data_IF_990858959990
#
_entry.id   IF_990858959990
#
_cell.length_a   1.000
_cell.length_b   1.000
_cell.length_c   1.000
_cell.angle_alpha   90.00
_cell.angle_beta   90.00
_cell.angle_gamma   90.00
#
_symmetry.space_group_name_H-M   'P 1'
#
loop_
_entity.id
_entity.type
_entity.pdbx_description
1 polymer ?
#
# COMPACT_ATOMS: atom_id res chain seq x y z
N UNK A 1 24.34 10.81 -9.97
CA UNK A 1 23.17 10.48 -9.93
C UNK A 1 22.90 9.04 -9.35
N UNK A 2 22.38 9.47 -7.93
CA UNK A 2 21.88 8.36 -7.13
C UNK A 2 21.03 7.52 -7.61
N UNK A 3 21.30 5.89 -7.76
CA UNK A 3 20.14 5.02 -7.91
C UNK A 3 19.70 4.97 -7.25
N UNK A 4 17.71 5.50 -7.48
CA UNK A 4 16.72 5.48 -6.85
C UNK A 4 16.03 3.72 -6.93
N UNK A 5 16.35 3.55 -5.35
CA UNK A 5 15.88 2.28 -5.41
C UNK A 5 14.48 1.84 -5.58
N UNK A 6 14.15 0.70 -6.38
CA UNK A 6 12.68 1.09 -6.48
C UNK A 6 11.90 0.95 -5.65
N UNK A 7 12.25 0.02 -4.59
CA UNK A 7 11.80 0.40 -3.13
C UNK A 7 11.11 1.39 -2.62
N UNK A 8 12.10 2.42 -2.63
CA UNK A 8 12.01 3.65 -2.15
C UNK A 8 10.83 4.40 -2.11
N UNK A 9 10.94 4.07 -4.18
CA UNK A 9 9.86 5.31 -5.02
C UNK A 9 8.27 4.40 -4.53
N UNK A 10 8.17 3.06 -4.96
CA UNK A 10 7.17 2.23 -5.03
C UNK A 10 6.56 2.44 -2.97
N UNK A 11 7.48 2.40 -1.95
CA UNK A 11 6.87 2.90 -0.61
C UNK A 11 6.53 4.43 -0.65
N UNK A 12 7.20 5.27 -0.83
CA UNK A 12 6.62 6.45 -1.06
C UNK A 12 5.49 6.72 -1.99
N UNK A 13 5.13 6.24 -2.91
CA UNK A 13 4.25 6.61 -3.81
C UNK A 13 2.88 6.02 -3.08
N UNK A 14 3.07 4.86 -2.97
CA UNK A 14 1.94 3.54 -2.19
C UNK A 14 1.75 4.79 -0.92
N UNK A 15 2.47 5.30 0.28
CA UNK A 15 1.96 6.27 1.19
C UNK A 15 1.17 6.95 0.80
N UNK A 16 2.01 8.21 -0.42
CA UNK A 16 1.02 9.22 -0.76
C UNK A 16 -0.32 8.63 -1.72
N UNK A 17 -0.87 7.42 -2.59
CA UNK A 17 -1.82 7.21 -2.58
C UNK A 17 -2.62 6.93 -1.34
N UNK A 18 -2.36 6.11 -0.27
CA UNK A 18 -3.35 5.49 0.75
C UNK A 18 -3.73 6.68 1.65
N UNK A 19 -2.76 8.08 1.85
CA UNK A 19 -3.26 8.93 2.26
C UNK A 19 -4.27 9.91 1.82
N UNK A 20 -4.01 9.78 0.07
CA UNK A 20 -4.96 10.32 -0.50
C UNK A 20 -6.37 9.66 -0.46
N UNK A 21 -6.86 8.18 0.34
CA UNK A 21 -8.49 7.82 0.22
C UNK A 21 -9.06 8.49 1.30
N UNK A 22 -8.30 9.89 1.95
CA UNK A 22 -8.76 10.52 2.77
C UNK A 22 -10.23 11.36 2.27
N UNK A 23 -9.70 11.79 0.69
CA UNK A 23 -10.58 12.44 -0.05
C UNK A 23 -11.90 11.79 -0.44
N UNK A 24 -11.80 10.48 -0.25
CA UNK A 24 -12.64 9.27 -1.06
C UNK A 24 -13.60 8.83 0.90
N UNK A 25 -12.78 8.69 1.81
CA UNK A 25 -13.48 8.98 2.57
C UNK A 25 -14.29 9.66 3.25
N UNK A 26 -13.85 11.33 2.99
CA UNK A 26 -14.72 12.46 3.47
C UNK A 26 -16.00 12.19 2.63
N UNK A 27 -15.67 12.35 1.48
CA UNK A 27 -16.98 12.30 0.84
C UNK A 27 -17.99 11.39 0.85
N UNK A 28 -17.13 9.97 0.81
CA UNK A 28 -18.82 8.71 1.45
C UNK A 28 -19.40 9.35 3.20
N UNK A 29 -18.45 9.85 3.84
CA UNK A 29 -18.86 9.38 5.33
C UNK A 29 -19.94 10.92 5.34
N UNK A 30 -19.83 11.77 4.67
CA UNK A 30 -20.30 13.08 4.08
C UNK A 30 -22.11 12.41 3.66
N UNK A 31 -21.97 11.33 2.54
CA UNK A 31 -22.79 11.23 2.13
C UNK A 31 -23.87 9.98 2.73
N UNK A 32 -22.94 9.25 3.28
CA UNK A 32 -23.83 7.33 3.92
C UNK A 32 -23.29 7.81 5.29
N UNK A 33 -22.64 8.27 6.32
CA UNK A 33 -22.53 7.98 7.20
C UNK A 33 -21.21 7.18 7.43
N UNK A 34 -20.94 6.40 8.97
CA UNK A 34 -20.23 5.32 9.20
C UNK A 34 -20.86 4.30 8.43
N UNK A 35 -19.82 3.42 8.19
CA UNK A 35 -20.23 2.04 7.16
C UNK A 35 -18.87 1.15 7.41
N UNK A 36 -18.87 -0.25 7.25
CA UNK A 36 -18.12 -1.34 7.38
C UNK A 36 -16.86 -0.64 6.06
N UNK A 37 -16.87 0.13 5.49
CA UNK A 37 -16.27 0.92 4.00
C UNK A 37 -15.22 1.85 5.13
N UNK A 38 -15.80 2.78 6.01
CA UNK A 38 -15.12 3.63 6.75
C UNK A 38 -14.02 3.25 6.94
N UNK A 39 -13.84 1.94 8.00
CA UNK A 39 -12.72 1.25 8.74
C UNK A 39 -11.72 1.00 7.21
N UNK A 40 -12.10 0.50 6.20
CA UNK A 40 -11.52 0.14 4.98
C UNK A 40 -10.51 1.37 4.71
N UNK A 41 -11.20 1.85 4.57
CA UNK A 41 -10.64 3.59 4.07
C UNK A 41 -9.79 4.08 5.38
N UNK A 42 -9.91 3.91 6.36
CA UNK A 42 -9.16 4.14 7.79
C UNK A 42 -7.91 3.48 8.06
N UNK A 43 -8.13 2.20 7.28
CA UNK A 43 -7.11 1.19 7.32
C UNK A 43 -5.67 2.17 6.27
N UNK A 44 -6.61 2.20 5.33
CA UNK A 44 -5.22 2.80 4.09
C UNK A 44 -4.88 3.81 4.53
N UNK A 45 -5.38 5.11 4.87
CA UNK A 45 -4.98 6.28 5.51
C UNK A 45 -3.91 5.85 6.65
N UNK A 46 -4.08 5.15 7.48
CA UNK A 46 -3.55 4.66 8.50
C UNK A 46 -2.25 4.21 8.25
N UNK A 47 -1.74 3.43 7.00
CA UNK A 47 -0.84 2.52 6.40
C UNK A 47 -0.16 4.25 5.96
N UNK A 48 -1.17 5.05 5.17
CA UNK A 48 0.03 6.03 4.57
C UNK A 48 0.85 6.65 5.26
N UNK A 49 -0.13 6.94 6.18
CA UNK A 49 0.63 7.83 7.62
C UNK A 49 1.72 7.30 8.15
N UNK A 50 1.75 6.31 8.25
CA UNK A 50 2.52 5.34 8.86
C UNK A 50 4.09 5.52 8.01
N UNK A 51 3.77 5.26 6.79
CA UNK A 51 4.72 5.12 5.59
C UNK A 51 5.48 6.91 5.13
N UNK A 52 4.69 7.71 5.50
CA UNK A 52 5.29 8.52 5.71
C UNK A 52 5.77 8.81 6.58
N UNK A 53 5.65 8.85 8.09
CA UNK A 53 6.07 8.92 9.10
C UNK A 53 7.51 8.20 8.96
N UNK A 54 7.67 7.18 8.70
CA UNK A 54 8.84 6.26 9.34
C UNK A 54 9.42 5.66 7.77
N UNK A 55 8.58 5.40 6.95
CA UNK A 55 9.17 5.07 5.64
C UNK A 55 9.61 6.08 4.37
N UNK A 56 9.73 7.57 4.82
CA UNK A 56 9.58 8.86 3.64
C UNK A 56 11.19 8.55 3.28
N UNK A 57 12.12 8.77 4.58
CA UNK A 57 13.66 8.92 4.31
C UNK A 57 14.27 7.60 5.27
N UNK A 58 13.73 6.35 5.11
CA UNK A 58 14.35 5.53 5.95
C UNK A 58 14.48 3.79 5.15
N UNK A 59 15.92 3.57 4.50
CA UNK A 59 16.35 2.65 4.03
C UNK A 59 15.93 1.17 4.34
N UNK A 60 16.00 1.29 5.74
CA UNK A 60 15.18 -0.15 6.54
C UNK A 60 14.13 -0.77 6.29
N UNK A 61 12.79 0.45 5.80
CA UNK A 61 11.62 0.39 5.13
C UNK A 61 11.27 0.11 4.18
N UNK A 62 12.10 0.56 3.57
CA UNK A 62 11.69 0.32 1.76
C UNK A 62 11.12 -1.27 1.20
N UNK A 63 12.24 -1.97 1.68
CA UNK A 63 11.93 -3.32 1.29
C UNK A 63 11.09 -4.05 2.30
N UNK A 64 11.62 -4.15 3.62
CA UNK A 64 10.31 -5.17 3.90
C UNK A 64 8.60 -4.64 4.08
N UNK A 65 8.47 -3.19 3.76
CA UNK A 65 7.45 -2.63 3.41
C UNK A 65 7.09 -2.69 1.98
N UNK A 66 7.72 -2.89 0.93
CA UNK A 66 7.48 -3.49 -0.22
C UNK A 66 6.63 -4.81 0.06
N UNK A 67 7.44 -5.74 0.45
CA UNK A 67 7.08 -6.96 0.58
C UNK A 67 6.03 -7.37 1.88
N UNK A 68 6.44 -6.90 2.94
CA UNK A 68 4.78 -6.70 3.64
C UNK A 68 4.04 -6.15 3.44
N UNK A 69 3.57 -5.53 2.52
CA UNK A 69 2.35 -4.61 2.13
C UNK A 69 2.18 -5.87 0.48
N UNK A 70 2.87 -5.88 0.12
CA UNK A 70 2.88 -6.55 -1.38
C UNK A 70 2.14 -7.98 -0.71
N UNK A 71 2.23 -8.78 0.29
CA UNK A 71 2.03 -10.17 0.79
C UNK A 71 0.89 -9.89 1.15
N UNK A 72 0.36 -9.28 2.00
CA UNK A 72 -1.00 -8.40 2.59
C UNK A 72 -2.02 -8.14 1.58
N UNK A 73 -1.75 -7.25 0.64
CA UNK A 73 -3.03 -6.84 -0.31
C UNK A 73 -3.02 -7.98 -1.61
N UNK A 74 -1.60 -8.63 -1.76
CA UNK A 74 -2.00 -10.14 -2.29
C UNK A 74 -2.59 -11.35 -1.83
N UNK A 75 -2.54 -11.20 -0.40
CA UNK A 75 -3.58 -12.02 0.25
C UNK A 75 -4.87 -11.73 -0.16
N UNK A 76 -5.00 -10.22 0.23
CA UNK A 76 -6.35 -10.04 0.40
C UNK A 76 -6.90 -9.76 -1.70
N UNK A 77 -6.75 -9.53 -2.24
CA UNK A 77 -7.08 -9.56 -3.34
C UNK A 77 -7.33 -11.19 -3.78
N UNK A 78 -6.18 -12.50 -3.38
CA UNK A 78 -6.39 -13.64 -3.47
C UNK A 78 -7.79 -14.08 -2.84
N UNK A 79 -8.31 -13.51 -1.60
CA UNK A 79 -9.46 -13.89 -0.91
C UNK A 79 -10.42 -13.40 -1.68
N UNK A 80 -10.87 -11.96 -2.17
CA UNK A 80 -11.62 -11.24 -3.19
C UNK A 80 -12.05 -12.07 -3.89
N UNK A 81 -10.65 -12.64 -4.95
CA UNK A 81 -10.96 -13.48 -5.98
C UNK A 81 -12.07 -14.56 -6.13
N UNK A 82 -11.66 -15.67 -4.39
CA UNK A 82 -12.61 -16.33 -4.15
C UNK A 82 -13.54 -16.24 -3.67
N UNK A 83 -13.98 -14.91 -3.00
CA UNK A 83 -15.03 -14.51 -2.58
C UNK A 83 -15.52 -13.48 -2.94
N UNK A 84 -15.95 -13.09 -3.82
CA UNK A 84 -16.16 -11.71 -4.17
C UNK A 84 -17.40 -11.07 -3.47
N UNK A 85 -17.61 -9.98 -3.19
CA UNK A 85 -18.01 -9.03 -2.29
C UNK A 85 -18.84 -9.75 -1.10
N UNK A 86 -17.62 -10.02 -0.26
CA UNK A 86 -18.07 -11.06 0.86
C UNK A 86 -17.57 -10.08 1.66
N UNK A 87 -19.63 -10.69 2.71
CA UNK A 87 -20.15 -9.93 3.76
C UNK A 87 -20.40 -8.21 2.93
N UNK A 88 -20.48 -7.96 2.11
CA UNK A 88 -20.85 -6.69 1.49
C UNK A 88 -19.93 -5.71 1.44
N UNK A 89 -18.49 -5.98 1.70
CA UNK A 89 -17.36 -5.26 1.73
C UNK A 89 -16.55 -4.50 0.83
N UNK A 90 -16.69 -3.24 0.39
CA UNK A 90 -16.11 -3.27 -0.89
C UNK A 90 -15.05 -3.26 -0.67
N UNK A 91 -13.91 -3.72 -0.26
CA UNK A 91 -12.66 -4.28 -0.34
C UNK A 91 -12.72 -5.49 -1.13
N UNK A 92 -13.56 -6.31 -1.06
CA UNK A 92 -13.94 -7.71 -1.77
C UNK A 92 -14.58 -7.23 -3.04
N UNK A 93 -15.08 -6.03 -3.57
CA UNK A 93 -15.71 -5.82 -4.89
C UNK A 93 -14.49 -5.92 -6.00
N UNK A 94 -15.20 -6.29 -7.00
CA UNK A 94 -14.11 -6.45 -8.35
C UNK A 94 -13.04 -5.44 -8.62
N UNK A 95 -13.26 -4.12 -8.65
CA UNK A 95 -12.70 -3.17 -8.62
C UNK A 95 -11.12 -2.78 -7.84
N UNK A 96 -11.83 -3.20 -6.30
CA UNK A 96 -10.50 -3.37 -5.48
C UNK A 96 -10.21 -4.34 -5.06
N UNK A 97 -10.40 -5.69 -5.72
CA UNK A 97 -9.84 -6.90 -5.36
C UNK A 97 -8.63 -6.46 -6.47
N UNK A 98 -9.03 -5.93 -7.88
CA UNK A 98 -7.97 -5.40 -8.74
C UNK A 98 -6.65 -4.34 -8.49
N UNK A 99 -7.46 -3.74 -7.44
CA UNK A 99 -6.60 -2.01 -7.35
C UNK A 99 -5.55 -3.07 -6.27
N UNK A 100 -5.73 -4.23 -5.42
CA UNK A 100 -5.34 -4.62 -4.08
C UNK A 100 -4.28 -5.96 -5.02
N UNK A 101 -4.45 -6.40 -6.19
CA UNK A 101 -3.52 -7.47 -6.84
C UNK A 101 -2.62 -6.46 -7.77
N UNK A 102 -2.89 -5.43 -7.57
CA UNK A 102 -1.80 -4.51 -8.89
C UNK A 102 -0.71 -3.65 -7.52
N UNK A 103 -1.64 -3.45 -6.52
CA UNK A 103 -0.59 -3.23 -5.33
C UNK A 103 0.17 -4.36 -4.57
N UNK A 104 -0.08 -5.06 -4.23
CA UNK A 104 0.30 -6.67 -4.02
C UNK A 104 1.06 -7.21 -4.61
N UNK A 105 1.00 -7.32 -6.44
CA UNK A 105 1.70 -8.16 -7.13
C UNK A 105 3.00 -6.99 -7.45
N UNK A 106 2.76 -5.71 -7.59
CA UNK A 106 3.98 -4.49 -7.58
C UNK A 106 4.89 -4.29 -6.74
N UNK A 107 4.00 -4.70 -5.11
CA UNK A 107 5.00 -4.57 -3.87
C UNK A 107 6.01 -5.63 -3.93
N UNK A 108 5.53 -7.21 -4.31
CA UNK A 108 6.27 -8.63 -4.54
C UNK A 108 7.96 -8.32 -5.10
N UNK A 109 6.95 -7.98 -6.27
CA UNK A 109 8.15 -7.74 -7.34
C UNK A 109 8.78 -6.69 -6.97
N UNK A 110 8.43 -5.46 -6.71
CA UNK A 110 9.88 -4.59 -5.71
C UNK A 110 10.67 -4.91 -4.60
N UNK A 111 9.96 -5.59 -3.85
CA UNK A 111 10.41 -6.43 -2.73
C UNK A 111 11.54 -7.22 -2.96
N UNK A 112 11.46 -8.52 -3.76
CA UNK A 112 12.01 -9.60 -4.12
C UNK A 112 13.07 -9.24 -5.50
N UNK A 113 12.44 -8.51 -6.35
CA UNK A 113 13.27 -8.38 -7.41
C UNK A 113 14.73 -6.80 -7.81
N UNK A 114 13.74 -6.47 -7.47
CA UNK A 114 14.16 -4.84 -7.34
C UNK A 114 15.73 -4.52 -6.68
N UNK A 115 16.90 -4.24 -6.81
CA UNK A 115 17.97 -4.51 -6.29
C UNK A 115 18.05 -2.90 -5.02
N UNK A 116 18.37 -3.42 -3.74
CA UNK A 116 18.35 -2.17 -3.01
C UNK A 116 19.68 -1.57 -2.96
N UNK A 117 20.47 -0.80 -4.18
CA UNK A 117 21.20 0.09 -4.20
C UNK A 117 21.25 0.80 -3.73
N UNK A 118 21.36 0.96 -2.17
CA UNK A 118 21.76 1.57 -0.71
C UNK A 118 23.45 1.96 -1.24
N UNK A 119 23.55 3.42 -1.56
CA UNK A 119 25.26 3.28 -1.85
C UNK A 119 25.60 3.34 -0.42
N UNK A 120 26.95 2.63 -0.34
CA UNK A 120 27.46 2.42 0.75
C UNK A 120 28.50 3.84 0.92
N UNK A 121 28.05 4.78 1.62
CA UNK A 121 28.88 5.58 1.78
C UNK A 121 29.71 4.98 2.61
N UNK A 122 30.74 5.19 1.33
CA UNK A 122 32.56 5.01 2.31
C UNK A 122 32.76 5.46 3.35
N UNK A 123 32.68 5.28 4.61
CA UNK A 123 33.68 5.63 5.54
C UNK A 123 35.08 5.62 5.12
N UNK A 124 35.42 6.84 4.91
CA UNK A 124 36.81 7.26 4.46
C UNK A 124 37.55 7.20 6.34
#
# INVERSE_FOLDING_TARGET
MTALTSAKWYTRIIGVFFVLVSVSLVSDYIQFGFRPETMHKIFHIGLGLIVLRYGWNNAAWWRPFAIGNGLFFSSVAFFGALFPDFAGLDAFNTTDTVLHAIVGLSGLVVGFFYPQNVGRVKTA
#
